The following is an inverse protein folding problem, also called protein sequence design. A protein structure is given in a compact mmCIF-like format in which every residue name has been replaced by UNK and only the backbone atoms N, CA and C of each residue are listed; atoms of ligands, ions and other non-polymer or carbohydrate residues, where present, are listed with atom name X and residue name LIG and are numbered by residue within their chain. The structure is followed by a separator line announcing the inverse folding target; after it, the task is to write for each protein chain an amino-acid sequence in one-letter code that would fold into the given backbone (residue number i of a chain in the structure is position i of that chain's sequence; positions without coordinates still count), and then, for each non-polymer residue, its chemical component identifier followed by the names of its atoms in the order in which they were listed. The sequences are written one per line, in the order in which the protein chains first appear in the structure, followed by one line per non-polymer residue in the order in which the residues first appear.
data_IF_941276207541
#
_entry.id   IF_941276207541
#
_cell.length_a   1.000
_cell.length_b   1.000
_cell.length_c   1.000
_cell.angle_alpha   90.00
_cell.angle_beta   90.00
_cell.angle_gamma   90.00
#
_symmetry.space_group_name_H-M   'P 1'
#
loop_
_entity.id
_entity.type
_entity.pdbx_description
1 polymer ?
#
# COMPACT_ATOMS: atom_id res chain seq x y z
N UNK A 1 -8.96 1.91 -21.87
CA UNK A 1 -8.61 0.88 -21.87
C UNK A 1 -7.60 0.24 -21.41
N UNK A 2 -7.57 -0.78 -20.16
CA UNK A 2 -7.12 -1.64 -19.49
C UNK A 2 -6.02 -2.53 -20.45
N UNK A 3 -4.31 -2.54 -20.41
CA UNK A 3 -3.23 -2.68 -21.78
C UNK A 3 -2.41 -3.76 -20.49
N UNK A 4 -2.11 -3.43 -19.19
CA UNK A 4 -1.21 -4.19 -18.43
C UNK A 4 -1.54 -3.94 -16.86
N UNK A 5 -1.71 -5.39 -16.43
CA UNK A 5 -2.05 -5.94 -14.90
C UNK A 5 -1.08 -6.35 -14.17
N UNK A 6 -0.70 -5.93 -12.91
CA UNK A 6 -0.02 -6.63 -12.19
C UNK A 6 -0.56 -6.87 -10.65
N UNK A 7 -0.31 -8.14 -10.24
CA UNK A 7 -0.95 -7.91 -8.47
C UNK A 7 -0.02 -9.02 -8.18
N UNK A 8 0.16 -8.98 -6.61
CA UNK A 8 0.89 -9.64 -5.64
C UNK A 8 -0.42 -9.63 -4.12
N UNK A 9 -0.78 -11.24 -4.43
CA UNK A 9 -1.76 -10.96 -3.80
C UNK A 9 -1.81 -12.70 -2.46
N UNK A 10 -2.31 -12.12 -1.33
CA UNK A 10 -2.10 -14.03 -0.81
C UNK A 10 -2.31 -14.94 -1.06
N UNK A 11 -2.27 -16.03 -0.98
CA UNK A 11 -2.94 -17.35 -1.46
C UNK A 11 -3.98 -17.67 -0.56
N UNK A 12 -3.94 -17.35 0.75
CA UNK A 12 -5.28 -17.78 1.24
C UNK A 12 -4.84 -17.07 3.11
N UNK A 13 -5.53 -17.17 3.70
CA UNK A 13 -5.57 -17.33 5.20
C UNK A 13 -4.78 -17.89 5.80
N UNK A 14 -3.80 -17.23 6.38
CA UNK A 14 -2.94 -18.73 7.67
C UNK A 14 -2.77 -17.78 8.85
N UNK A 15 -2.63 -18.78 9.90
CA UNK A 15 -2.21 -17.96 11.38
C UNK A 15 -0.64 -17.44 11.25
N UNK A 16 -0.85 -15.93 11.68
CA UNK A 16 0.14 -14.94 11.60
C UNK A 16 0.46 -14.51 13.52
N UNK A 17 2.19 -15.17 13.44
CA UNK A 17 2.03 -14.98 14.75
C UNK A 17 2.23 -13.02 15.47
N UNK A 18 2.35 -12.21 14.33
CA UNK A 18 2.23 -11.12 14.95
C UNK A 18 0.86 -10.81 15.52
N UNK A 19 -0.19 -11.77 15.39
CA UNK A 19 -1.89 -11.86 16.05
C UNK A 19 -2.39 -12.14 17.02
N UNK A 20 -1.07 -13.18 17.32
CA UNK A 20 -1.41 -14.26 18.07
C UNK A 20 -2.21 -13.47 19.95
N UNK A 21 -1.47 -12.47 20.01
CA UNK A 21 -2.38 -11.53 21.10
C UNK A 21 -3.46 -10.67 20.40
N UNK A 22 -4.03 -11.08 19.25
CA UNK A 22 -5.41 -10.41 19.00
C UNK A 22 -6.54 -11.83 19.14
N UNK A 23 -8.07 -11.54 18.71
CA UNK A 23 -8.94 -12.32 18.85
C UNK A 23 -9.33 -13.34 18.25
N UNK A 24 -7.96 -12.68 16.96
CA UNK A 24 -8.07 -14.01 16.46
C UNK A 24 -6.62 -13.48 15.28
N UNK A 25 -5.69 -14.48 14.86
CA UNK A 25 -4.11 -14.37 14.83
C UNK A 25 -4.53 -15.30 13.10
N UNK A 26 -6.05 -15.30 12.27
CA UNK A 26 -5.64 -15.25 11.04
C UNK A 26 -5.27 -13.80 10.17
N UNK A 27 -4.68 -14.41 8.39
CA UNK A 27 -4.49 -13.10 8.37
C UNK A 27 -4.54 -13.54 7.17
N UNK A 28 -4.50 -13.19 5.93
CA UNK A 28 -4.06 -12.67 4.63
C UNK A 28 -2.44 -12.36 4.17
N UNK A 29 -1.37 -13.18 4.46
CA UNK A 29 -0.13 -12.97 4.33
C UNK A 29 0.24 -13.01 2.69
N UNK A 30 0.97 -12.27 2.43
CA UNK A 30 1.84 -12.15 0.86
C UNK A 30 3.13 -12.76 1.20
N UNK A 31 3.73 -13.98 1.15
CA UNK A 31 5.25 -14.39 1.25
C UNK A 31 6.33 -13.06 0.55
N UNK A 32 7.43 -12.91 1.06
CA UNK A 32 8.56 -11.43 0.75
C UNK A 32 8.61 -12.22 -0.77
N UNK A 33 8.07 -11.29 -1.44
CA UNK A 33 8.33 -10.92 -3.08
C UNK A 33 10.01 -10.67 -2.78
N UNK A 34 10.79 -11.70 -4.01
CA UNK A 34 12.23 -11.16 -4.64
C UNK A 34 12.17 -9.59 -5.17
N UNK A 35 12.53 -8.56 -4.24
CA UNK A 35 12.42 -7.33 -4.60
C UNK A 35 13.69 -7.00 -5.33
N UNK A 36 15.10 -8.21 -5.41
CA UNK A 36 16.35 -7.61 -6.27
C UNK A 36 15.96 -7.25 -7.74
N UNK A 37 15.02 -7.80 -8.57
CA UNK A 37 14.75 -7.35 -10.05
C UNK A 37 14.44 -6.03 -10.06
N UNK A 38 13.98 -5.66 -8.96
CA UNK A 38 12.66 -4.14 -8.82
C UNK A 38 13.67 -3.00 -8.33
N UNK A 39 14.72 -3.23 -7.68
CA UNK A 39 15.46 -2.19 -6.91
C UNK A 39 16.74 -1.52 -7.79
N UNK A 40 16.85 -0.35 -7.72
CA UNK A 40 17.32 0.56 -8.60
C UNK A 40 19.37 0.44 -7.43
N UNK A 41 18.97 -0.28 -6.35
CA UNK A 41 19.89 -0.17 -5.24
C UNK A 41 19.68 -1.18 -4.22
N UNK A 42 20.05 -1.77 -3.62
CA UNK A 42 20.10 -3.55 -2.76
C UNK A 42 19.78 -2.41 -1.29
N UNK A 43 20.09 -1.27 -0.44
CA UNK A 43 20.39 -0.56 0.84
C UNK A 43 18.63 0.91 0.29
N UNK A 44 18.00 0.76 -0.63
CA UNK A 44 16.74 1.53 -0.53
C UNK A 44 15.79 0.06 -0.05
N UNK A 45 16.10 -1.05 -0.21
CA UNK A 45 15.31 -1.86 0.72
C UNK A 45 14.82 -1.10 2.41
N UNK A 46 15.87 -0.84 2.85
CA UNK A 46 15.69 -0.44 4.16
C UNK A 46 14.31 1.01 4.44
N UNK A 47 14.07 1.52 3.28
CA UNK A 47 13.18 2.61 3.14
C UNK A 47 11.83 2.19 2.52
N UNK A 48 11.61 0.99 2.49
CA UNK A 48 10.54 0.09 2.05
C UNK A 48 9.48 0.07 3.42
N UNK A 49 8.28 0.94 3.36
CA UNK A 49 7.40 -0.14 4.25
C UNK A 49 6.52 -1.51 3.78
N UNK A 50 6.05 -1.74 4.48
CA UNK A 50 5.70 -3.36 3.76
C UNK A 50 4.85 -3.41 2.64
N UNK A 51 3.54 -2.13 2.70
CA UNK A 51 2.83 -2.02 1.15
C UNK A 51 4.04 -1.47 0.27
N UNK A 52 4.83 -1.00 0.28
CA UNK A 52 5.76 -0.72 -0.60
C UNK A 52 6.30 -2.07 -1.22
N UNK A 53 7.16 -2.75 -0.41
CA UNK A 53 7.64 -3.88 -1.01
C UNK A 53 6.46 -4.83 -2.10
N UNK A 54 5.50 -4.85 -1.31
CA UNK A 54 4.28 -5.17 -2.04
C UNK A 54 3.72 -4.58 -3.68
N UNK A 55 4.33 -3.26 -3.90
CA UNK A 55 3.59 -2.38 -5.08
C UNK A 55 4.89 -2.22 -5.90
N UNK A 56 5.45 -2.55 -5.48
CA UNK A 56 7.02 -2.94 -6.43
C UNK A 56 6.51 -3.70 -7.74
N UNK A 57 6.53 -4.97 -7.28
CA UNK A 57 6.35 -6.18 -8.63
C UNK A 57 5.25 -6.27 -8.66
N UNK A 58 3.90 -5.73 -7.96
CA UNK A 58 2.92 -5.56 -8.42
C UNK A 58 3.01 -4.48 -9.77
N UNK A 59 3.82 -3.22 -9.60
CA UNK A 59 3.22 -2.07 -10.67
C UNK A 59 4.69 -2.47 -11.80
N UNK A 60 5.75 -3.51 -11.86
CA UNK A 60 6.23 -3.95 -12.30
C UNK A 60 5.99 -4.88 -12.92
N UNK A 61 5.04 -5.73 -12.68
CA UNK A 61 4.41 -7.03 -13.45
C UNK A 61 3.46 -5.89 -14.62
N UNK A 62 2.38 -5.16 -14.27
CA UNK A 62 1.69 -4.22 -14.89
C UNK A 62 2.54 -3.22 -15.95
N UNK A 63 3.64 -3.01 -15.65
CA UNK A 63 4.48 -2.03 -17.07
C UNK A 63 5.13 -3.12 -18.05
N UNK A 64 4.80 -4.36 -17.46
CA UNK A 64 5.84 -5.07 -17.91
C UNK A 64 5.78 -5.47 -19.67
N UNK A 65 6.49 -5.05 -20.34
CA UNK A 65 6.94 -5.23 -22.21
C UNK A 65 6.19 -3.92 -22.62
N UNK A 66 5.69 -2.93 -21.49
CA UNK A 66 4.71 -1.84 -22.82
C UNK A 66 6.10 -0.61 -23.16
N UNK A 67 5.90 -0.25 -24.24
CA UNK A 67 6.37 0.97 -24.69
C UNK A 67 5.56 2.13 -24.00
N UNK A 68 5.87 2.73 -23.04
CA UNK A 68 5.33 4.04 -22.14
C UNK A 68 6.27 5.39 -22.21
N UNK A 69 5.92 6.88 -22.61
CA UNK A 69 6.78 7.90 -22.36
C UNK A 69 6.46 7.63 -20.51
N UNK A 70 7.39 7.47 -19.96
CA UNK A 70 7.52 8.03 -18.54
C UNK A 70 7.41 9.25 -17.93
N UNK A 71 8.14 10.41 -19.06
CA UNK A 71 7.25 11.85 -19.01
C UNK A 71 5.52 12.01 -18.85
N UNK A 72 4.86 11.02 -19.66
CA UNK A 72 3.71 10.96 -19.86
C UNK A 72 2.85 10.66 -19.22
N UNK A 73 3.55 9.30 -18.59
CA UNK A 73 2.91 8.39 -17.69
C UNK A 73 2.22 8.83 -16.29
N UNK A 74 0.76 8.93 -15.95
CA UNK A 74 0.76 9.09 -15.33
C UNK A 74 0.39 8.31 -14.06
N UNK A 75 0.65 8.72 -12.32
CA UNK A 75 0.55 7.35 -11.48
C UNK A 75 -0.28 7.59 -10.36
N UNK A 76 -1.34 7.15 -9.95
CA UNK A 76 -2.02 7.05 -9.19
C UNK A 76 -2.46 6.09 -8.10
N UNK A 77 -2.12 6.38 -7.09
CA UNK A 77 -1.95 5.25 -6.03
C UNK A 77 -2.96 5.57 -4.71
N UNK A 78 -3.47 4.38 -4.38
CA UNK A 78 -4.32 4.24 -3.25
C UNK A 78 -3.68 3.60 -2.08
N UNK A 79 -3.71 4.29 -1.19
CA UNK A 79 -3.34 3.13 -0.13
C UNK A 79 -3.87 3.56 1.03
N UNK A 80 -4.05 2.22 2.11
CA UNK A 80 -5.04 2.19 3.14
C UNK A 80 -4.35 3.47 4.19
N UNK A 81 -4.22 3.31 5.58
CA UNK A 81 -3.78 3.76 6.49
C UNK A 81 -2.02 3.83 6.51
N UNK A 82 -1.87 5.07 6.89
CA UNK A 82 -0.16 4.97 7.49
C UNK A 82 0.37 4.09 8.02
N UNK A 83 1.43 3.40 7.66
CA UNK A 83 2.43 2.53 8.10
C UNK A 83 2.82 2.78 9.91
N UNK A 84 2.17 1.82 10.35
CA UNK A 84 2.37 2.48 11.60
C UNK A 84 4.04 1.97 12.00
N UNK A 85 4.69 2.94 13.02
CA UNK A 85 5.87 2.34 13.72
C UNK A 85 5.92 1.21 14.43
N UNK A 86 6.54 0.35 14.08
CA UNK A 86 7.08 -0.93 14.61
C UNK A 86 7.91 -1.02 15.73
N UNK A 87 7.99 0.19 16.58
CA UNK A 87 8.37 -0.03 17.94
C UNK A 87 10.01 1.34 17.54
N UNK A 88 10.31 1.97 16.42
CA UNK A 88 11.40 2.18 16.68
C UNK A 88 11.81 3.60 17.12
N UNK A 89 9.95 4.54 17.55
CA UNK A 89 10.26 5.63 18.32
C UNK A 89 10.10 5.15 20.06
N UNK A 90 9.85 3.77 20.08
CA UNK A 90 9.98 3.73 21.94
C UNK A 90 10.71 3.89 23.01
N UNK A 91 11.75 4.20 22.55
CA UNK A 91 13.38 4.42 23.10
C UNK A 91 13.02 6.16 23.60
N UNK A 92 12.54 7.00 22.11
CA UNK A 92 11.90 8.39 21.70
C UNK A 92 11.24 8.73 23.17
N UNK A 93 9.98 7.84 22.91
CA UNK A 93 9.32 8.03 23.52
C UNK A 93 9.10 8.17 25.33
N UNK A 94 9.78 6.69 25.35
CA UNK A 94 10.23 6.87 27.45
C UNK A 94 11.08 7.87 27.47
N UNK A 95 12.16 7.76 26.66
CA UNK A 95 12.93 9.83 27.29
C UNK A 95 12.24 10.89 27.28
N UNK A 96 10.88 10.98 26.84
CA UNK A 96 9.96 12.26 26.73
C UNK A 96 9.36 11.55 28.28
N UNK A 97 9.21 11.17 28.65
CA UNK A 97 8.24 10.47 29.94
C UNK A 97 8.95 10.93 31.07
N UNK A 98 7.89 11.43 31.87
CA UNK A 98 8.01 11.69 33.39
C UNK A 98 6.87 11.67 34.28
N UNK A 99 7.11 10.49 34.82
CA UNK A 99 5.57 10.20 35.85
C UNK A 99 4.01 10.06 34.95
N UNK A 100 4.22 9.46 33.87
CA UNK A 100 3.04 9.13 33.05
C UNK A 100 2.99 10.29 32.07
N UNK A 101 3.86 11.37 32.09
CA UNK A 101 3.19 12.41 31.35
C UNK A 101 4.24 12.66 30.25
N UNK A 102 4.26 13.31 29.07
CA UNK A 102 5.13 14.02 28.26
C UNK A 102 5.97 14.97 29.21
N UNK A 103 7.13 15.26 29.01
CA UNK A 103 7.88 15.92 29.44
C UNK A 103 8.55 16.78 28.14
N UNK A 104 7.79 18.05 27.83
CA UNK A 104 8.03 18.70 26.69
C UNK A 104 9.79 19.53 26.54
N UNK A 105 10.38 19.40 28.01
CA UNK A 105 11.91 20.13 27.98
C UNK A 105 12.39 18.78 27.35
N UNK A 106 12.48 17.51 27.63
CA UNK A 106 13.04 16.36 27.28
C UNK A 106 12.58 16.02 25.73
N UNK A 107 11.44 16.31 25.52
CA UNK A 107 10.92 16.62 24.09
C UNK A 107 12.05 16.77 23.07
N UNK A 108 12.42 18.17 23.19
CA UNK A 108 13.16 18.82 21.94
C UNK A 108 15.03 18.56 22.45
N UNK A 109 15.03 17.62 23.54
CA UNK A 109 16.73 16.84 23.90
C UNK A 109 16.65 15.57 23.52
N UNK A 110 16.89 14.94 24.67
CA UNK A 110 16.99 13.96 24.87
C UNK A 110 16.20 12.35 24.12
N UNK A 111 14.64 12.97 24.35
CA UNK A 111 13.64 12.79 23.49
C UNK A 111 14.04 12.27 21.54
N UNK A 112 14.28 13.68 21.30
CA UNK A 112 14.20 13.92 20.14
C UNK A 112 15.88 13.44 19.60
N UNK A 113 17.00 13.22 20.05
CA UNK A 113 18.52 12.22 19.81
C UNK A 113 18.19 11.11 19.36
N UNK A 114 17.38 10.52 20.37
CA UNK A 114 16.63 9.29 20.14
C UNK A 114 15.69 8.91 19.29
N UNK A 115 15.08 9.74 18.45
CA UNK A 115 14.22 9.66 17.42
C UNK A 115 14.51 9.16 16.25
N UNK A 116 14.56 8.12 15.69
CA UNK A 116 15.08 8.27 14.11
C UNK A 116 14.89 9.02 13.13
N UNK A 117 16.22 9.23 12.15
CA UNK A 117 15.74 10.60 11.73
C UNK A 117 15.23 10.22 10.51
N UNK A 118 14.89 8.90 10.09
CA UNK A 118 14.40 8.47 8.63
C UNK A 118 12.94 7.58 8.99
N UNK A 119 12.43 7.76 10.18
CA UNK A 119 11.23 7.34 10.98
C UNK A 119 10.04 7.91 10.04
N UNK A 120 9.77 9.38 10.22
CA UNK A 120 8.70 10.31 9.40
C UNK A 120 8.75 9.80 7.71
N UNK A 121 9.85 9.77 6.96
CA UNK A 121 9.43 9.13 6.11
C UNK A 121 9.33 7.77 5.78
N UNK A 122 9.81 6.92 6.65
CA UNK A 122 8.97 5.48 6.21
C UNK A 122 7.34 5.20 6.72
N UNK A 123 6.83 6.14 7.86
CA UNK A 123 5.16 6.07 7.45
C UNK A 123 4.46 7.10 7.25
N UNK A 124 5.22 7.80 6.32
CA UNK A 124 4.49 8.75 5.09
C UNK A 124 3.37 7.94 3.94
N UNK A 125 1.80 8.32 4.47
CA UNK A 125 1.29 7.54 3.36
C UNK A 125 1.31 7.70 1.56
N UNK A 126 2.43 8.34 1.09
CA UNK A 126 2.75 8.72 -0.25
C UNK A 126 3.77 8.07 -0.39
N UNK A 127 4.75 7.48 0.46
CA UNK A 127 5.53 6.74 -0.04
C UNK A 127 5.41 5.07 -0.89
N UNK A 128 4.32 4.60 -1.11
CA UNK A 128 4.22 3.81 -2.22
C UNK A 128 4.16 4.42 -3.35
N UNK A 129 3.88 5.53 -3.49
CA UNK A 129 3.88 6.41 -4.99
C UNK A 129 5.36 6.98 -5.05
N UNK A 130 6.03 7.15 -3.82
CA UNK A 130 6.98 7.63 -4.53
C UNK A 130 8.26 6.68 -4.75
N UNK A 131 8.06 5.11 -4.09
CA UNK A 131 9.19 4.49 -4.47
C UNK A 131 8.62 3.92 -6.14
N UNK A 132 7.58 3.79 -6.11
CA UNK A 132 6.92 3.22 -7.81
C UNK A 132 7.39 4.29 -8.92
N UNK A 133 7.00 5.34 -8.28
CA UNK A 133 8.16 6.59 -9.28
C UNK A 133 9.27 6.44 -9.66
N UNK A 134 10.04 6.29 -8.58
CA UNK A 134 11.56 6.53 -8.38
C UNK A 134 12.07 5.30 -9.24
N UNK A 135 11.30 3.80 -9.09
CA UNK A 135 11.74 2.63 -9.90
C UNK A 135 11.84 2.56 -10.91
N UNK A 136 10.56 2.95 -11.39
CA UNK A 136 10.08 3.14 -12.81
C UNK A 136 10.36 4.11 -13.35
N UNK A 137 11.20 5.19 -13.02
CA UNK A 137 11.27 6.25 -13.88
C UNK A 137 10.16 7.22 -14.01
N UNK A 138 8.79 7.00 -13.32
CA UNK A 138 7.80 7.97 -13.90
C UNK A 138 7.81 9.42 -13.61
N UNK A 139 7.56 10.10 -14.40
CA UNK A 139 7.55 11.91 -13.88
C UNK A 139 6.28 12.52 -14.30
N UNK A 140 5.46 11.90 -14.84
CA UNK A 140 4.06 12.53 -15.19
C UNK A 140 3.38 12.45 -14.04
N UNK A 141 1.64 13.17 -14.36
CA UNK A 141 1.23 13.44 -12.87
C UNK A 141 0.94 12.49 -12.40
N UNK A 142 1.13 12.82 -10.94
CA UNK A 142 0.89 11.94 -10.12
C UNK A 142 0.26 12.34 -8.27
N UNK A 143 -0.44 11.17 -7.93
CA UNK A 143 -1.59 11.73 -6.95
C UNK A 143 -1.57 9.98 -6.17
N UNK A 144 -1.19 10.30 -4.46
CA UNK A 144 -1.49 9.59 -3.61
C UNK A 144 -2.86 9.95 -2.75
N UNK A 145 -3.91 9.09 -2.91
CA UNK A 145 -5.05 8.79 -2.18
C UNK A 145 -4.73 7.91 -1.09
N UNK A 146 -4.61 8.88 0.40
CA UNK A 146 -5.51 7.47 1.19
C UNK A 146 -6.54 7.46 2.14
N UNK A 147 -7.32 7.07 3.07
CA UNK A 147 -8.37 7.01 3.54
C UNK A 147 -9.38 5.42 3.55
N UNK A 148 -8.63 4.05 3.37
CA UNK A 148 -9.16 3.05 3.52
C UNK A 148 -9.69 2.49 2.02
N UNK A 149 -10.60 1.96 1.93
CA UNK A 149 -11.03 0.75 1.02
C UNK A 149 -11.75 2.16 -0.10
N UNK A 150 -12.02 3.01 0.35
CA UNK A 150 -12.47 4.06 -0.60
C UNK A 150 -12.16 4.68 -1.64
N UNK A 151 -10.11 4.74 -1.13
CA UNK A 151 -9.23 5.21 -1.79
C UNK A 151 -9.03 4.61 -2.82
N UNK A 152 -8.98 3.59 -3.54
CA UNK A 152 -9.33 2.33 -4.42
C UNK A 152 -10.28 2.91 -5.52
N UNK A 153 -11.05 2.96 -4.97
CA UNK A 153 -12.29 4.03 -5.87
C UNK A 153 -11.70 4.97 -6.93
N UNK A 154 -11.48 6.13 -5.86
CA UNK A 154 -11.30 7.22 -6.09
C UNK A 154 -10.03 7.78 -7.07
N UNK A 155 -9.01 6.52 -6.90
CA UNK A 155 -7.94 6.97 -7.68
C UNK A 155 -8.19 6.45 -8.94
N UNK A 156 -8.76 5.05 -9.32
CA UNK A 156 -9.52 5.20 -10.86
C UNK A 156 -10.02 6.41 -11.83
N UNK A 157 -10.66 7.10 -10.31
CA UNK A 157 -11.77 8.53 -11.12
C UNK A 157 -10.59 9.40 -11.44
N UNK A 158 -9.54 9.45 -10.20
CA UNK A 158 -8.68 10.91 -10.65
C UNK A 158 -7.64 10.06 -11.97
N UNK A 159 -7.24 8.69 -12.20
CA UNK A 159 -6.41 8.47 -13.50
C UNK A 159 -8.01 8.66 -14.74
N UNK A 160 -8.78 8.49 -14.78
CA UNK A 160 -9.69 8.41 -15.84
C UNK A 160 -9.89 10.44 -16.01
N UNK A 161 -10.01 10.83 -14.73
CA UNK A 161 -10.32 12.61 -14.81
C UNK A 161 -8.77 12.71 -15.94
N UNK A 162 -7.13 12.45 -15.32
CA UNK A 162 -6.60 12.67 -16.32
C UNK A 162 -6.17 12.51 -17.24
N UNK A 163 -6.86 11.23 -17.73
CA UNK A 163 -7.11 10.69 -19.54
C UNK A 163 -7.61 11.78 -20.24
N UNK A 164 -8.76 11.96 -19.34
CA UNK A 164 -10.09 12.61 -20.29
C UNK A 164 -9.35 14.15 -20.22
N UNK A 165 -8.70 14.52 -19.61
CA UNK A 165 -8.43 16.14 -19.40
C UNK A 165 -7.17 16.34 -20.86
N UNK A 166 -6.54 15.03 -21.16
CA UNK A 166 -5.36 15.00 -22.10
C UNK A 166 -3.89 15.10 -21.03
N UNK A 167 -3.95 14.77 -19.36
CA UNK A 167 -2.73 15.83 -18.60
C UNK A 167 -1.98 14.90 -18.93
N UNK A 168 -2.10 13.52 -18.91
CA UNK A 168 -1.69 11.98 -19.43
C UNK A 168 -1.56 11.10 -20.39
N UNK A 169 -1.14 10.54 -21.57
CA UNK A 169 -1.27 9.40 -22.31
C UNK A 169 -1.40 8.38 -21.83
N UNK A 170 -0.77 7.80 -20.45
CA UNK A 170 -1.67 6.68 -19.95
C UNK A 170 -1.37 6.95 -18.57
N UNK A 171 -1.81 6.07 -17.66
CA UNK A 171 -1.94 5.80 -16.11
C UNK A 171 -1.74 4.89 -15.59
N UNK A 172 -0.80 4.46 -14.81
CA UNK A 172 -0.59 3.30 -13.97
C UNK A 172 -1.42 3.75 -12.60
N UNK A 173 -2.38 3.27 -12.68
CA UNK A 173 -3.68 3.25 -11.45
C UNK A 173 -3.45 1.48 -10.49
N UNK A 174 -2.95 2.04 -9.08
CA UNK A 174 -2.96 0.63 -8.36
C UNK A 174 -3.42 1.26 -6.91
N UNK A 175 -3.16 0.21 -6.44
CA UNK A 175 -3.54 -0.08 -4.96
C UNK A 175 -2.79 -0.50 -4.35
N UNK A 176 -2.02 -0.60 -3.13
CA UNK A 176 -0.95 -0.97 -2.43
C UNK A 176 -1.53 -0.93 -0.54
N UNK A 177 -1.37 -1.78 0.26
CA UNK A 177 -1.51 -1.98 1.48
C UNK A 177 -1.13 -3.26 2.41
N UNK A 178 -0.98 -3.34 3.80
CA UNK A 178 -0.52 -4.23 4.12
C UNK A 178 -1.32 -3.87 5.63
N UNK A 179 -2.26 -4.55 6.33
CA UNK A 179 -2.54 -4.88 7.83
C UNK A 179 -2.31 -5.81 9.19
N UNK A 180 -1.04 -6.91 8.44
CA UNK A 180 -1.15 -7.88 9.30
C UNK A 180 0.08 -7.48 10.62
N UNK A 181 0.72 -6.58 10.44
CA UNK A 181 1.12 -6.06 11.67
C UNK A 181 0.38 -6.04 13.18
N UNK A 182 0.61 -6.03 14.14
CA UNK A 182 -0.15 -6.08 15.53
C UNK A 182 -0.71 -4.48 15.55
N UNK A 183 -0.24 -3.31 15.48
CA UNK A 183 -0.33 -2.21 15.18
C UNK A 183 -1.67 -1.95 14.79
N UNK A 184 -1.46 -2.27 13.25
CA UNK A 184 -2.50 -2.17 11.92
C UNK A 184 -3.91 -3.24 12.72
N UNK A 185 -3.75 -4.01 12.85
CA UNK A 185 -4.29 -4.84 13.27
C UNK A 185 -5.38 -4.76 14.46
N UNK A 186 -5.01 -4.06 15.26
CA UNK A 186 -5.47 -3.44 16.74
C UNK A 186 -6.00 -2.70 16.26
N UNK A 187 -5.52 -1.79 15.15
CA UNK A 187 -6.90 -0.64 15.23
C UNK A 187 -7.78 -0.73 14.20
N UNK A 188 -7.79 -1.94 13.50
CA UNK A 188 -8.67 -2.30 12.58
C UNK A 188 -9.96 -3.20 13.81
N UNK A 189 -9.43 -3.45 14.22
CA UNK A 189 -10.52 -4.22 15.84
C UNK A 189 -11.20 -3.23 16.34
N UNK A 190 -10.12 -2.02 17.03
CA UNK A 190 -10.87 -0.75 17.62
C UNK A 190 -11.76 0.25 16.21
N UNK A 191 -11.85 -0.02 15.28
CA UNK A 191 -12.63 0.35 14.40
C UNK A 191 -13.79 0.04 14.18
N UNK A 192 -14.32 -1.50 14.82
CA UNK A 192 -15.20 -1.92 14.48
C UNK A 192 -15.10 -2.76 12.84
N UNK A 193 -14.00 -3.10 12.28
CA UNK A 193 -13.69 -3.50 10.89
C UNK A 193 -13.77 -5.00 11.34
N UNK A 194 -14.13 -5.68 10.37
CA UNK A 194 -14.69 -7.03 10.57
C UNK A 194 -13.88 -7.80 9.57
N UNK A 195 -13.87 -9.13 9.98
CA UNK A 195 -12.59 -10.01 8.99
C UNK A 195 -11.07 -10.14 9.22
N UNK A 196 -10.50 -11.06 9.14
CA UNK A 196 -9.24 -11.03 9.17
C UNK A 196 -8.19 -9.97 8.38
N UNK A 197 -7.18 -9.42 9.13
CA UNK A 197 -6.59 -8.56 8.21
C UNK A 197 -5.91 -9.06 7.18
N UNK A 198 -5.54 -8.51 5.85
CA UNK A 198 -4.71 -8.78 4.67
C UNK A 198 -3.65 -7.94 4.17
N UNK A 199 -2.92 -8.44 3.13
CA UNK A 199 -2.24 -7.64 2.77
C UNK A 199 -2.18 -7.67 0.99
N UNK A 200 -2.16 -6.93 0.28
CA UNK A 200 -1.56 -6.90 -1.34
C UNK A 200 -1.40 -5.74 -1.72
N UNK A 201 -0.93 -5.90 -3.14
CA UNK A 201 -0.92 -5.13 -4.16
C UNK A 201 -1.43 -4.70 -5.58
N UNK A 202 -2.24 -4.32 -6.43
CA UNK A 202 -2.64 -4.62 -7.38
C UNK A 202 -2.15 -3.13 -8.47
N UNK A 203 -1.42 -3.16 -9.61
CA UNK A 203 -1.89 -2.31 -10.51
C UNK A 203 -2.19 -2.49 -11.68
N UNK A 204 -2.39 -1.29 -12.60
CA UNK A 204 -3.04 -1.64 -13.86
C UNK A 204 -2.52 -0.46 -14.83
N UNK A 205 -2.33 -1.01 -16.30
CA UNK A 205 -2.50 0.51 -16.90
C UNK A 205 -3.56 0.47 -17.84
N UNK A 206 -3.92 1.92 -17.83
CA UNK A 206 -5.36 2.41 -18.17
C UNK A 206 -4.34 3.63 -19.75
N UNK A 207 -5.23 3.20 -21.08
CA UNK A 207 -4.66 4.20 -22.06
C UNK A 207 -5.56 5.17 -22.74
N UNK A 208 -7.00 5.40 -21.91
CA UNK A 208 -8.10 5.48 -22.48
C UNK A 208 -8.80 5.72 -21.17
N UNK A 209 -9.86 6.44 -20.80
CA UNK A 209 -10.87 6.14 -19.58
C UNK A 209 -11.42 6.00 -19.92
N UNK A 210 -11.61 4.79 -18.68
CA UNK A 210 -12.60 3.31 -18.88
C UNK A 210 -13.68 3.69 -17.69
N UNK A 211 -14.51 2.76 -17.85
CA UNK A 211 -15.87 2.34 -17.03
C UNK A 211 -15.29 1.17 -16.17
N UNK A 212 -15.81 1.08 -14.65
CA UNK A 212 -15.69 0.50 -13.24
C UNK A 212 -16.60 -0.29 -13.74
N UNK A 213 -16.23 -2.13 -14.33
CA UNK A 213 -17.03 -3.13 -14.66
C UNK A 213 -17.68 -3.52 -12.74
N UNK A 214 -17.69 -2.84 -11.89
CA UNK A 214 -18.27 -2.83 -10.92
C UNK A 214 -18.75 -4.60 -10.29
N UNK A 215 -17.47 -5.03 -9.98
CA UNK A 215 -17.14 -6.68 -9.91
C UNK A 215 -16.65 -6.95 -8.05
N UNK A 216 -18.19 -7.68 -7.51
CA UNK A 216 -18.21 -7.91 -6.21
C UNK A 216 -17.34 -8.57 -5.44
N UNK A 217 -16.09 -7.77 -4.52
CA UNK A 217 -15.20 -8.68 -4.03
C UNK A 217 -15.18 -9.45 -2.71
N UNK A 218 -16.20 -9.44 -2.47
CA UNK A 218 -16.60 -9.90 -0.86
C UNK A 218 -15.90 -10.99 -0.73
N UNK A 219 -16.31 -12.46 -1.68
CA UNK A 219 -16.29 -13.29 -1.50
C UNK A 219 -14.76 -13.62 -1.53
N UNK A 220 -13.80 -13.04 -2.26
CA UNK A 220 -12.47 -12.87 -2.30
C UNK A 220 -11.85 -12.51 -0.55
N UNK A 221 -12.56 -11.40 -0.70
CA UNK A 221 -12.20 -10.87 1.27
C UNK A 221 -12.41 -12.07 2.43
N UNK A 222 -13.13 -12.66 1.98
CA UNK A 222 -13.53 -14.06 3.07
C UNK A 222 -12.42 -15.61 2.83
N UNK A 223 -11.49 -14.93 1.96
CA UNK A 223 -10.68 -16.06 1.27
C UNK A 223 -9.25 -15.67 1.68
N UNK A 224 -9.10 -14.39 1.93
CA UNK A 224 -7.66 -13.60 2.07
C UNK A 224 -7.53 -12.39 2.36
N UNK A 225 -8.89 -11.98 3.35
CA UNK A 225 -8.61 -11.20 4.67
C UNK A 225 -8.93 -9.68 3.78
N UNK A 226 -9.14 -8.75 4.50
CA UNK A 226 -9.24 -7.44 4.03
C UNK A 226 -7.82 -6.52 4.28
N UNK A 227 -7.94 -6.41 2.20
CA UNK A 227 -7.09 -5.90 2.11
C UNK A 227 -7.34 -4.50 1.73
N UNK A 228 -7.79 -3.53 2.34
CA UNK A 228 -8.08 -2.51 1.92
C UNK A 228 -8.77 -1.56 0.52
N UNK A 229 -7.43 -0.68 0.20
CA UNK A 229 -8.05 -0.27 -1.19
C UNK A 229 -7.81 -0.82 -1.73
N UNK A 230 -7.22 -2.17 -2.02
CA UNK A 230 -6.81 -3.39 -3.05
C UNK A 230 -8.66 -3.94 -3.63
N UNK A 231 -8.85 -3.87 -2.43
CA UNK A 231 -10.18 -4.52 -2.95
C UNK A 231 -11.60 -3.58 -3.62
N UNK A 232 -11.30 -2.76 -3.18
CA UNK A 232 -11.99 -1.41 -4.31
C UNK A 232 -11.53 -1.39 -5.86
N UNK A 233 -10.12 -1.62 -5.69
CA UNK A 233 -9.29 -1.57 -7.25
C UNK A 233 -9.72 -2.59 -8.05
N UNK A 234 -9.60 -3.44 -7.39
CA UNK A 234 -10.26 -5.16 -7.84
C UNK A 234 -11.33 -5.44 -8.37
N UNK A 235 -12.37 -4.13 -7.56
CA UNK A 235 -13.52 -4.37 -8.32
C UNK A 235 -13.67 -3.56 -9.44
N UNK A 236 -12.67 -2.67 -9.59
CA UNK A 236 -13.02 -1.16 -10.82
C UNK A 236 -12.32 -2.36 -11.96
N UNK A 237 -11.01 -2.78 -12.07
CA UNK A 237 -10.40 -3.86 -12.51
C UNK A 237 -11.37 -4.84 -13.34
N UNK A 238 -12.44 -5.11 -12.55
CA UNK A 238 -13.65 -6.50 -12.74
C UNK A 238 -12.47 -7.37 -12.74
N UNK A 239 -11.91 -7.82 -11.86
CA UNK A 239 -10.84 -8.96 -11.58
C UNK A 239 -12.15 -10.02 -10.90
N UNK A 240 -12.03 -11.08 -11.04
CA UNK A 240 -13.00 -12.00 -10.86
C UNK A 240 -12.02 -13.68 -10.50
N UNK A 241 -10.91 -13.51 -9.83
CA UNK A 241 -10.10 -14.37 -9.34
C UNK A 241 -10.45 -15.44 -8.83
N UNK A 242 -10.32 -17.22 -9.15
CA UNK A 242 -10.49 -17.87 -8.05
C UNK A 242 -9.38 -18.08 -7.66
N UNK A 243 -9.26 -17.95 -6.26
CA UNK A 243 -8.00 -18.36 -5.17
C UNK A 243 -7.80 -20.36 -5.34
N UNK A 244 -6.97 -20.18 -6.31
CA UNK A 244 -6.34 -22.11 -6.00
C UNK A 244 -5.58 -22.05 -5.06
N UNK A 245 -6.42 -22.85 -3.99
CA UNK A 245 -5.82 -23.51 -3.10
C UNK A 245 -4.86 -24.54 -2.59
#
# INVERSE_FOLDING_TARGET
MIVGVGAVLPSGLRLHSPLLHLPSALAGVVDGPDLGPWLKRKKDLRLLARAAVLALPAAGAALGGLALDMEELGLFVAIGREPPDEGEAEASLAAMETAGALDRAKLGGEGRALYPPLLPLRTLPNLVLAHVAIQYGIRGENACLAGGEAAGASVWDAANAALAAGRCSAALVGAAYSAVDLASARDRLRLGLAGPPGEAAVFVVLTAPTERPGVDVRAWMEQVGDVGPVLALLGAVGFAGKVSG
#
